data_IF_077111982640
#
_entry.id   IF_077111982640
#
_cell.length_a   1.000
_cell.length_b   1.000
_cell.length_c   1.000
_cell.angle_alpha   90.00
_cell.angle_beta   90.00
_cell.angle_gamma   90.00
#
_symmetry.space_group_name_H-M   'P 1'
#
loop_
_entity.id
_entity.type
_entity.pdbx_description
1 polymer ?
#
# COMPACT_ATOMS: atom_id res chain seq x y z
N UNK A 1 6.81 -8.14 -4.45
CA UNK A 1 5.89 -8.02 -5.32
C UNK A 1 4.57 -7.25 -5.68
N UNK A 2 4.03 -6.21 -6.40
CA UNK A 2 2.50 -6.24 -6.60
C UNK A 2 2.41 -6.59 -8.40
N UNK A 3 1.25 -7.18 -8.54
CA UNK A 3 1.05 -6.57 -9.99
C UNK A 3 -0.92 -6.50 -10.23
N UNK A 4 -0.78 -5.51 -10.86
CA UNK A 4 -2.09 -5.05 -11.42
C UNK A 4 -2.21 -4.98 -12.73
N UNK A 5 -3.50 -5.03 -13.68
CA UNK A 5 -3.67 -4.67 -15.04
C UNK A 5 -2.66 -3.23 -15.09
N UNK A 6 -2.46 -2.78 -16.40
CA UNK A 6 -2.03 -1.23 -16.67
C UNK A 6 -3.21 -0.44 -16.32
N UNK A 7 -3.00 0.71 -16.04
CA UNK A 7 -1.65 1.50 -15.96
C UNK A 7 -0.86 1.48 -14.56
N UNK A 8 -1.00 0.42 -13.50
CA UNK A 8 -0.16 0.22 -12.55
C UNK A 8 1.13 -0.91 -12.96
N UNK A 9 0.66 -1.93 -13.51
CA UNK A 9 1.38 -3.11 -14.10
C UNK A 9 2.09 -3.82 -12.84
N UNK A 10 3.22 -4.92 -13.55
CA UNK A 10 3.73 -5.44 -12.32
C UNK A 10 4.83 -4.32 -11.87
N UNK A 11 5.75 -4.74 -10.13
CA UNK A 11 6.07 -3.77 -9.68
C UNK A 11 6.70 -5.05 -8.52
N UNK A 12 8.13 -4.01 -8.43
CA UNK A 12 9.05 -5.11 -6.86
C UNK A 12 9.76 -3.58 -6.48
N UNK A 13 9.64 -3.75 -5.29
CA UNK A 13 10.58 -2.53 -4.48
C UNK A 13 11.34 -3.41 -3.54
N UNK A 14 12.38 -2.81 -2.92
CA UNK A 14 12.87 -3.47 -1.45
C UNK A 14 13.29 -2.02 -0.88
N UNK A 15 12.87 -2.13 0.34
CA UNK A 15 13.45 -1.21 1.57
C UNK A 15 13.51 -1.25 3.16
N UNK A 16 14.85 -0.83 3.36
CA UNK A 16 15.66 -1.32 4.25
C UNK A 16 15.23 0.23 5.66
N UNK A 17 14.19 0.04 6.55
CA UNK A 17 14.58 0.82 7.32
C UNK A 17 15.68 1.21 8.13
N UNK A 18 16.49 1.49 7.70
CA UNK A 18 17.73 2.23 8.33
C UNK A 18 17.25 3.60 9.49
N UNK A 19 16.39 4.38 9.22
CA UNK A 19 15.95 5.83 10.15
C UNK A 19 14.91 6.22 9.95
N UNK A 20 14.21 6.44 11.00
CA UNK A 20 12.88 7.24 10.79
C UNK A 20 12.76 8.49 9.48
N UNK A 21 14.27 9.08 9.25
CA UNK A 21 14.40 9.97 8.09
C UNK A 21 13.93 9.48 6.71
N UNK A 22 14.53 8.30 6.87
CA UNK A 22 14.65 7.17 5.22
C UNK A 22 12.91 6.72 5.33
N UNK A 23 12.32 6.56 6.06
CA UNK A 23 10.70 5.86 6.16
C UNK A 23 10.13 7.51 5.77
N UNK A 24 9.91 8.69 6.55
CA UNK A 24 9.52 9.71 6.00
C UNK A 24 9.74 10.07 5.09
N UNK A 25 10.89 9.98 4.72
CA UNK A 25 11.07 10.54 3.06
C UNK A 25 10.73 9.49 1.43
N UNK A 26 10.84 8.04 1.89
CA UNK A 26 11.05 7.27 1.02
C UNK A 26 9.66 6.38 1.02
N UNK A 27 8.91 6.35 1.98
CA UNK A 27 7.78 5.11 2.53
C UNK A 27 6.67 6.27 2.57
N UNK A 28 6.84 6.83 3.57
CA UNK A 28 5.40 7.70 4.58
C UNK A 28 5.05 8.24 3.35
N UNK A 29 4.94 8.81 2.14
CA UNK A 29 4.13 9.69 1.42
C UNK A 29 3.56 9.29 0.19
N UNK A 30 3.80 8.37 0.17
CA UNK A 30 3.27 7.10 -0.87
C UNK A 30 2.02 7.04 -0.43
N UNK A 31 0.33 7.33 -1.14
CA UNK A 31 -0.92 7.31 -1.31
C UNK A 31 -1.41 5.90 -1.82
N UNK A 32 -2.34 5.70 -0.90
CA UNK A 32 -3.52 4.83 -1.03
C UNK A 32 -3.74 5.19 -2.70
N UNK A 33 -4.29 4.01 -3.22
CA UNK A 33 -4.78 4.08 -4.54
C UNK A 33 -6.33 3.33 -4.54
N UNK A 34 -7.03 3.14 -5.76
CA UNK A 34 -8.02 2.57 -5.83
C UNK A 34 -8.55 2.67 -7.45
N UNK A 35 -9.10 1.71 -8.13
CA UNK A 35 -9.91 1.44 -9.36
C UNK A 35 -11.20 2.53 -9.74
N UNK A 36 -11.24 3.18 -10.79
CA UNK A 36 -12.53 3.80 -11.56
C UNK A 36 -13.54 2.34 -11.45
N UNK A 37 -13.58 1.22 -11.69
CA UNK A 37 -14.08 0.82 -11.78
C UNK A 37 -15.04 0.19 -11.02
N UNK A 38 -14.15 -0.07 -9.25
CA UNK A 38 -14.47 -0.16 -8.31
C UNK A 38 -15.12 1.48 -7.40
N UNK A 39 -14.90 1.81 -8.14
CA UNK A 39 -15.66 3.43 -6.82
C UNK A 39 -16.96 3.31 -7.12
N UNK A 40 -17.82 2.81 -7.93
CA UNK A 40 -19.24 2.91 -8.00
C UNK A 40 -19.92 1.69 -7.14
N UNK A 41 -19.02 0.49 -6.93
CA UNK A 41 -19.36 -0.41 -6.02
C UNK A 41 -19.04 0.17 -4.20
N UNK A 42 -18.07 0.92 -4.39
CA UNK A 42 -17.55 1.36 -3.16
C UNK A 42 -18.24 2.38 -2.64
N UNK A 43 -18.98 3.46 -3.39
CA UNK A 43 -20.35 4.12 -3.02
C UNK A 43 -21.33 3.89 -2.58
N UNK A 44 -21.46 2.83 -2.96
CA UNK A 44 -23.02 2.07 -3.01
C UNK A 44 -22.47 1.65 -1.45
N UNK A 45 -21.93 0.81 -1.33
CA UNK A 45 -21.54 0.27 -0.09
C UNK A 45 -20.40 1.44 0.91
N UNK A 46 -20.95 2.79 0.62
CA UNK A 46 -20.29 3.91 1.86
C UNK A 46 -19.30 4.01 2.11
N UNK A 47 -18.07 3.40 1.14
CA UNK A 47 -17.16 3.46 1.36
C UNK A 47 -16.00 4.16 0.91
N UNK A 48 -16.93 4.87 -0.22
CA UNK A 48 -16.28 6.32 -0.52
C UNK A 48 -16.57 7.83 -0.25
N UNK A 49 -16.91 7.81 0.69
CA UNK A 49 -17.34 9.48 1.39
C UNK A 49 -16.57 10.12 2.01
N UNK A 50 -14.94 9.82 2.31
CA UNK A 50 -14.05 10.41 2.60
C UNK A 50 -13.08 10.95 2.02
N UNK A 51 -13.00 10.15 0.38
CA UNK A 51 -11.99 10.72 -0.70
C UNK A 51 -11.86 12.17 -1.11
N UNK A 52 -11.50 12.97 -0.44
CA UNK A 52 -10.74 14.04 -1.15
C UNK A 52 -9.98 13.60 -2.27
N UNK A 53 -10.24 13.80 -3.56
CA UNK A 53 -9.14 13.74 -4.75
C UNK A 53 -8.18 13.87 -4.74
N UNK A 54 -7.05 14.53 -3.42
CA UNK A 54 -5.95 15.19 -2.92
C UNK A 54 -4.98 13.82 -2.56
N UNK A 55 -5.71 13.15 -1.85
CA UNK A 55 -5.58 12.23 -0.70
C UNK A 55 -5.36 10.60 -0.73
N UNK A 56 -5.60 10.52 -2.28
CA UNK A 56 -5.63 9.27 -2.69
C UNK A 56 -5.62 9.60 -4.42
N UNK A 57 -4.66 7.70 -5.16
CA UNK A 57 -4.69 7.76 -6.16
C UNK A 57 -5.34 7.00 -6.64
N UNK A 58 -6.45 7.83 -8.14
CA UNK A 58 -7.50 6.79 -8.82
C UNK A 58 -7.12 6.51 -10.14
N UNK A 59 -7.06 5.12 -10.34
CA UNK A 59 -6.71 4.34 -11.69
C UNK A 59 -7.81 4.14 -12.29
N UNK A 60 -7.43 4.77 -13.54
CA UNK A 60 -8.82 4.51 -14.70
C UNK A 60 -8.36 2.66 -15.83
N UNK A 61 -9.31 3.12 -16.63
CA UNK A 61 -8.75 1.56 -17.58
C UNK A 61 -6.83 1.81 -18.20
N UNK A 62 -6.69 2.88 -18.33
CA UNK A 62 -5.58 3.66 -19.06
C UNK A 62 -4.26 4.26 -18.62
N UNK A 63 -4.79 5.40 -18.01
CA UNK A 63 -4.50 5.88 -16.78
C UNK A 63 -4.59 6.44 -15.69
N UNK A 64 -2.96 7.13 -14.35
CA UNK A 64 -3.96 7.69 -13.42
C UNK A 64 -4.74 9.00 -13.66
N UNK A 65 -6.23 8.97 -13.09
CA UNK A 65 -7.25 10.01 -13.74
C UNK A 65 -6.95 11.41 -12.76
N UNK A 66 -6.68 11.52 -11.46
CA UNK A 66 -7.00 12.97 -10.60
C UNK A 66 -5.57 13.28 -10.34
N UNK A 67 -4.29 12.74 -10.47
CA UNK A 67 -2.89 13.36 -10.12
C UNK A 67 -2.09 12.52 -10.38
N UNK A 68 -0.84 13.22 -10.35
CA UNK A 68 0.45 12.46 -10.71
C UNK A 68 1.04 12.25 -9.66
N UNK A 69 1.86 11.12 -9.56
CA UNK A 69 2.73 10.53 -8.95
C UNK A 69 3.46 10.98 -8.12
N UNK A 70 3.78 11.00 -6.73
CA UNK A 70 5.24 11.59 -6.35
C UNK A 70 5.90 10.65 -6.20
N UNK A 71 5.90 9.30 -6.72
CA UNK A 71 7.14 8.30 -6.92
C UNK A 71 6.67 7.66 -8.62
N UNK A 72 7.11 7.52 -9.38
CA UNK A 72 7.25 6.35 -10.33
C UNK A 72 6.81 5.25 -10.00
N UNK A 73 6.95 4.70 -8.19
CA UNK A 73 6.83 3.32 -7.74
C UNK A 73 5.70 3.26 -6.66
N UNK A 74 4.89 4.90 -6.79
CA UNK A 74 4.13 5.17 -5.89
C UNK A 74 3.23 3.80 -5.09
N UNK A 75 2.82 3.04 -5.97
CA UNK A 75 1.41 1.95 -6.15
C UNK A 75 2.41 1.00 -5.00
N UNK A 76 3.48 0.47 -5.63
CA UNK A 76 4.55 -0.31 -4.66
C UNK A 76 5.09 -0.29 -3.16
N UNK A 77 5.34 1.09 -3.23
CA UNK A 77 5.79 2.20 -1.88
C UNK A 77 4.60 2.15 -1.29
N UNK A 78 3.19 2.50 -1.43
CA UNK A 78 2.37 2.16 -0.89
C UNK A 78 2.07 0.90 0.12
N UNK A 79 2.19 -0.14 -0.78
CA UNK A 79 2.28 -1.57 -0.27
C UNK A 79 3.18 -1.69 1.00
N UNK A 80 4.24 -1.31 1.11
CA UNK A 80 5.55 -1.32 1.96
C UNK A 80 5.12 -0.49 3.02
N UNK A 81 4.47 0.80 2.79
CA UNK A 81 3.88 1.34 3.77
C UNK A 81 2.61 0.32 4.84
N UNK A 82 1.29 0.11 4.22
CA UNK A 82 0.91 -1.03 4.32
C UNK A 82 1.50 -2.09 5.35
N UNK A 83 2.39 -2.85 5.14
CA UNK A 83 3.08 -3.86 5.70
C UNK A 83 3.62 -3.02 6.96
N UNK A 84 4.25 -2.01 6.78
CA UNK A 84 4.99 -1.31 8.23
C UNK A 84 3.93 -1.39 8.97
N UNK A 85 2.89 -0.51 8.47
CA UNK A 85 1.69 -0.09 9.61
C UNK A 85 1.04 -1.12 10.23
N UNK A 86 0.82 -2.73 8.90
CA UNK A 86 0.51 -4.05 9.36
C UNK A 86 0.83 -4.55 10.72
N UNK A 87 2.24 -4.79 10.30
CA UNK A 87 3.33 -5.32 11.49
C UNK A 87 3.58 -4.34 13.00
N UNK A 88 3.64 -2.75 12.78
CA UNK A 88 3.58 -2.35 14.22
C UNK A 88 1.91 -3.14 14.81
N UNK A 89 0.87 -3.45 14.22
CA UNK A 89 0.05 -3.99 15.25
C UNK A 89 0.87 -5.16 16.46
N UNK A 90 1.73 -5.88 16.23
CA UNK A 90 2.66 -6.69 16.69
C UNK A 90 2.85 -5.91 17.93
N UNK A 91 3.07 -4.79 18.63
CA UNK A 91 3.52 -4.20 19.41
C UNK A 91 5.14 -4.12 20.00
N UNK A 92 5.70 -4.38 19.57
CA UNK A 92 7.24 -4.60 19.59
C UNK A 92 8.00 -4.52 18.15
N UNK A 93 8.96 -3.91 18.69
CA UNK A 93 10.42 -4.09 17.40
C UNK A 93 10.45 -5.10 16.93
N UNK A 94 10.37 -5.25 15.32
CA UNK A 94 10.67 -6.22 14.50
C UNK A 94 12.05 -6.38 14.11
N UNK A 95 12.94 -6.93 14.35
CA UNK A 95 14.31 -7.18 13.67
C UNK A 95 14.29 -8.40 12.78
N UNK A 96 14.20 -8.75 11.09
CA UNK A 96 14.12 -9.25 10.15
C UNK A 96 13.54 -9.02 8.82
N UNK A 97 13.80 -9.13 7.94
CA UNK A 97 13.40 -9.50 6.58
C UNK A 97 12.03 -10.14 6.69
N UNK A 98 11.08 -8.66 5.68
CA UNK A 98 9.87 -9.32 4.93
C UNK A 98 9.57 -9.54 3.92
N UNK A 99 9.60 -11.05 3.05
CA UNK A 99 9.52 -10.39 1.54
C UNK A 99 7.87 -10.47 1.57
N UNK A 100 6.99 -9.99 0.54
CA UNK A 100 5.64 -10.01 0.38
C UNK A 100 5.00 -9.91 -0.65
N UNK A 101 4.85 -11.16 -1.29
CA UNK A 101 4.09 -11.28 -3.10
C UNK A 101 2.62 -11.18 -2.72
N UNK A 102 1.96 -10.13 -3.71
CA UNK A 102 0.67 -10.03 -3.76
C UNK A 102 -0.50 -9.80 -2.36
N UNK A 103 0.23 -9.77 -1.24
CA UNK A 103 -0.04 -9.78 0.18
C UNK A 103 -1.21 -8.49 0.05
N UNK A 104 -2.32 -8.32 1.07
CA UNK A 104 -3.04 -7.46 1.58
C UNK A 104 -2.98 -7.55 2.69
N UNK A 105 -3.90 -6.55 3.58
CA UNK A 105 -3.89 -6.45 5.27
C UNK A 105 -4.13 -7.80 5.92
N UNK A 106 -4.87 -8.55 5.30
CA UNK A 106 -5.59 -9.98 5.83
C UNK A 106 -4.29 -10.98 5.86
N UNK A 107 -3.31 -11.08 4.61
CA UNK A 107 -2.33 -12.01 4.69
C UNK A 107 -1.43 -11.61 6.01
N UNK A 108 -0.93 -10.31 6.00
CA UNK A 108 -0.18 -9.61 6.73
C UNK A 108 -0.72 -9.78 8.09
N UNK A 109 -1.99 -9.55 8.55
CA UNK A 109 -2.32 -10.14 10.01
C UNK A 109 -2.55 -11.46 10.35
N UNK A 110 -2.24 -12.43 9.08
CA UNK A 110 -2.36 -13.87 9.56
C UNK A 110 -1.04 -14.22 9.82
N UNK A 111 0.34 -13.80 8.96
CA UNK A 111 1.43 -13.97 9.38
C UNK A 111 1.82 -13.51 11.05
N UNK A 112 1.03 -12.08 11.04
CA UNK A 112 1.27 -11.34 12.93
C UNK A 112 0.96 -12.50 13.79
N UNK A 113 -0.22 -12.96 13.94
CA UNK A 113 -0.89 -14.28 14.37
C UNK A 113 0.18 -15.56 14.49
N UNK A 114 0.53 -16.18 13.28
CA UNK A 114 1.42 -16.84 13.75
C UNK A 114 2.71 -16.77 14.16
N UNK A 115 3.07 -15.42 14.19
CA UNK A 115 4.61 -15.04 15.13
C UNK A 115 4.21 -14.94 16.19
N UNK A 116 3.33 -14.54 16.91
CA UNK A 116 2.70 -14.46 18.13
C UNK A 116 2.56 -16.07 18.88
N UNK A 117 1.87 -16.49 17.54
CA UNK A 117 2.14 -17.94 18.38
C UNK A 117 2.77 -19.07 18.54
N UNK A 118 3.69 -18.92 18.19
CA UNK A 118 5.41 -18.88 18.01
C UNK A 118 6.42 -18.73 19.50
#
# INVERSE_FOLDING_TARGET
LLRYPAPVGEQSAEFTLTSAEAYKREIAPARTFGFMKDLKMLNELGLGSGGRLDNFILVGEDEVINTELRFPDEFVRHKILDIVGDLYLLGYPIRGKVTAHLTGHRDNIALLKQIVAG
#
